data_IF_088934810856
#
_entry.id   IF_088934810856
#
_cell.length_a   1.000
_cell.length_b   1.000
_cell.length_c   1.000
_cell.angle_alpha   90.00
_cell.angle_beta   90.00
_cell.angle_gamma   90.00
#
_symmetry.space_group_name_H-M   'P 1'
#
loop_
_entity.id
_entity.type
_entity.pdbx_description
1 polymer ?
#
# COMPACT_ATOMS: atom_id res chain seq x y z
N UNK A 1 -23.89 23.03 5.92
CA UNK A 1 -23.24 21.51 5.64
C UNK A 1 -22.25 21.84 4.65
N UNK A 2 -20.97 21.52 6.31
CA UNK A 2 -19.58 22.02 5.88
C UNK A 2 -19.01 21.35 4.84
N UNK A 3 -18.78 21.86 3.75
CA UNK A 3 -18.23 21.48 2.75
C UNK A 3 -16.35 21.55 2.48
N UNK A 4 -15.79 21.31 3.93
CA UNK A 4 -14.60 21.18 4.16
C UNK A 4 -14.08 19.65 5.27
N UNK A 5 -14.76 19.14 4.41
CA UNK A 5 -14.39 17.46 4.71
C UNK A 5 -13.33 17.43 3.70
N UNK A 6 -11.55 18.16 4.16
CA UNK A 6 -10.71 18.21 3.09
C UNK A 6 -10.55 16.64 3.38
N UNK A 7 -10.37 15.77 1.51
CA UNK A 7 -10.03 14.49 1.90
C UNK A 7 -9.52 14.29 2.27
N UNK A 8 -9.21 13.81 3.86
CA UNK A 8 -7.91 13.36 4.28
C UNK A 8 -7.47 12.22 3.65
N UNK A 9 -6.03 12.41 3.05
CA UNK A 9 -5.41 11.33 2.42
C UNK A 9 -4.47 10.11 3.26
N UNK A 10 -5.62 8.77 3.33
CA UNK A 10 -4.75 7.75 3.83
C UNK A 10 -3.78 7.20 4.14
N UNK A 11 -2.38 6.53 4.40
CA UNK A 11 -1.69 5.77 4.55
C UNK A 11 -1.65 4.75 4.94
N UNK A 12 -2.11 3.87 4.29
CA UNK A 12 -2.74 2.38 4.39
C UNK A 12 -1.28 1.39 4.51
N UNK A 13 -0.84 0.60 6.05
CA UNK A 13 0.21 0.01 6.28
C UNK A 13 -0.14 -1.60 5.84
N UNK A 14 0.24 -2.36 4.78
CA UNK A 14 0.26 -3.83 4.15
C UNK A 14 0.39 -4.21 5.70
N UNK A 15 0.96 -4.36 6.60
CA UNK A 15 1.46 -5.40 7.87
C UNK A 15 2.15 -4.14 9.00
N UNK A 16 1.41 -4.22 9.83
CA UNK A 16 2.54 -3.02 10.95
C UNK A 16 3.21 -3.67 11.58
N UNK A 17 4.65 -3.01 11.24
CA UNK A 17 5.23 -3.83 11.85
C UNK A 17 6.67 -3.21 12.50
N UNK A 18 6.37 -1.80 12.92
CA UNK A 18 7.46 -1.58 13.91
C UNK A 18 8.07 -0.26 12.61
N UNK A 19 8.03 -0.21 11.74
CA UNK A 19 8.34 0.97 11.19
C UNK A 19 8.22 2.29 11.55
N UNK A 20 9.26 3.79 11.42
CA UNK A 20 8.86 4.53 12.22
C UNK A 20 8.04 5.30 10.97
N UNK A 21 6.65 5.01 11.18
CA UNK A 21 5.54 6.07 10.79
C UNK A 21 5.49 7.15 10.81
N UNK A 22 6.03 8.10 11.63
CA UNK A 22 5.89 9.26 11.94
C UNK A 22 6.62 9.91 10.64
N UNK A 23 7.49 9.46 10.18
CA UNK A 23 8.13 10.15 8.86
C UNK A 23 7.38 10.22 7.92
N UNK A 24 6.33 9.34 8.07
CA UNK A 24 5.20 9.31 6.44
C UNK A 24 5.06 11.14 6.71
N UNK A 25 4.61 11.50 8.01
CA UNK A 25 3.63 12.36 7.57
C UNK A 25 4.84 13.82 7.72
N UNK A 26 6.16 13.77 7.62
CA UNK A 26 6.86 14.65 7.27
C UNK A 26 7.32 14.40 5.68
N UNK A 27 7.06 13.55 5.25
CA UNK A 27 7.11 13.19 3.64
C UNK A 27 5.45 14.03 3.14
N UNK A 28 4.40 13.37 3.68
CA UNK A 28 2.82 13.73 3.26
C UNK A 28 2.26 14.58 3.49
N UNK A 29 2.69 15.44 4.48
CA UNK A 29 2.09 16.22 5.48
C UNK A 29 0.81 15.38 6.71
N UNK A 30 -0.23 16.24 6.65
CA UNK A 30 -1.43 15.58 8.01
C UNK A 30 -2.04 14.45 7.05
N UNK A 31 -1.55 13.08 6.89
CA UNK A 31 -1.86 11.69 6.78
C UNK A 31 -2.37 11.05 7.90
N UNK A 32 -3.43 10.69 8.22
CA UNK A 32 -3.91 9.26 8.48
C UNK A 32 -3.32 8.21 8.36
N UNK A 33 -3.21 8.05 9.62
CA UNK A 33 -2.37 5.69 8.95
C UNK A 33 -2.98 4.97 9.56
N UNK A 34 -3.09 4.27 8.65
CA UNK A 34 -4.45 3.03 9.26
C UNK A 34 -3.61 1.71 8.63
N UNK A 35 -3.89 0.43 9.58
CA UNK A 35 -3.09 -0.92 8.91
C UNK A 35 -4.25 -1.83 8.25
N UNK A 36 -4.19 -2.00 7.06
CA UNK A 36 -4.94 -3.09 6.86
C UNK A 36 -4.79 -4.59 6.96
N UNK A 37 -3.64 -4.96 8.10
CA UNK A 37 -3.53 -6.27 8.46
C UNK A 37 -2.66 -6.05 10.31
N UNK A 38 -2.96 -6.39 10.95
CA UNK A 38 -1.88 -6.20 12.26
C UNK A 38 -1.55 -7.63 12.71
N UNK A 39 -0.58 -7.76 12.93
CA UNK A 39 0.69 -8.65 14.24
C UNK A 39 1.54 -9.87 13.27
N UNK A 40 1.00 -10.83 13.86
CA UNK A 40 2.43 -11.58 13.31
C UNK A 40 1.45 -12.55 12.25
N UNK A 41 1.63 -12.42 11.51
CA UNK A 41 0.63 -12.94 10.07
C UNK A 41 1.10 -14.34 9.57
N UNK A 42 0.99 -15.50 9.71
CA UNK A 42 1.79 -16.36 9.46
C UNK A 42 1.65 -16.40 7.51
N UNK A 43 3.15 -16.28 7.19
CA UNK A 43 2.32 -15.94 5.87
C UNK A 43 2.77 -17.07 4.86
N UNK A 44 2.26 -18.62 5.44
CA UNK A 44 1.76 -19.97 4.75
C UNK A 44 0.29 -19.73 4.79
N UNK A 45 -0.46 -19.01 5.30
CA UNK A 45 -1.60 -18.65 5.26
C UNK A 45 -2.14 -18.02 4.60
N UNK A 46 -1.58 -17.92 3.54
CA UNK A 46 -2.03 -17.34 1.97
C UNK A 46 -3.66 -16.64 1.96
N UNK A 47 -4.42 -17.12 1.70
CA UNK A 47 -5.69 -17.56 1.60
C UNK A 47 -6.50 -16.68 2.72
N UNK A 48 -6.03 -16.36 3.86
CA UNK A 48 -6.73 -15.66 4.70
C UNK A 48 -6.11 -14.53 4.71
N UNK A 49 -4.87 -14.17 4.94
CA UNK A 49 -4.55 -12.75 4.55
C UNK A 49 -5.11 -12.26 3.22
N UNK A 50 -5.28 -12.86 2.19
CA UNK A 50 -5.79 -11.90 1.12
C UNK A 50 -7.03 -11.85 1.27
N UNK A 51 -7.83 -12.71 1.96
CA UNK A 51 -8.94 -12.17 2.44
C UNK A 51 -9.14 -11.04 3.43
N UNK A 52 -8.44 -10.71 4.28
CA UNK A 52 -8.62 -9.69 5.26
C UNK A 52 -8.04 -8.42 4.25
N UNK A 53 -6.91 -8.60 3.33
CA UNK A 53 -6.22 -6.90 2.86
C UNK A 53 -7.32 -6.60 1.63
N UNK A 54 -7.65 -7.99 0.93
CA UNK A 54 -9.02 -7.96 0.24
C UNK A 54 -10.12 -7.14 0.52
N UNK A 55 -11.11 -7.48 1.80
CA UNK A 55 -11.93 -6.93 2.15
C UNK A 55 -11.27 -5.82 3.01
N UNK A 56 -10.39 -5.02 3.17
CA UNK A 56 -10.03 -3.81 3.81
C UNK A 56 -9.47 -2.57 2.48
N UNK A 57 -9.01 -3.13 1.44
CA UNK A 57 -8.79 -2.51 0.48
C UNK A 57 -10.31 -2.17 0.12
N UNK A 58 -11.15 -2.98 -0.51
CA UNK A 58 -12.82 -3.13 -1.24
C UNK A 58 -13.32 -2.24 -0.14
N UNK A 59 -13.50 -2.08 1.31
CA UNK A 59 -14.44 -1.36 2.12
C UNK A 59 -13.44 0.14 2.24
N UNK A 60 -12.21 0.41 2.20
CA UNK A 60 -12.16 1.51 3.16
C UNK A 60 -11.37 2.57 2.32
N UNK A 61 -10.26 1.57 1.48
CA UNK A 61 -9.50 2.60 0.87
C UNK A 61 -9.82 3.13 -0.42
N UNK A 62 -8.94 4.95 -1.03
CA UNK A 62 -9.77 5.59 -2.16
C UNK A 62 -8.92 5.66 -2.99
N UNK A 63 -8.40 5.52 -4.07
CA UNK A 63 -7.36 5.39 -5.57
C UNK A 63 -6.43 6.55 -4.90
N UNK A 64 -6.84 8.07 -4.34
CA UNK A 64 -5.67 9.00 -3.68
C UNK A 64 -5.17 8.37 -2.40
N UNK A 65 -5.22 7.19 -1.97
CA UNK A 65 -4.34 6.79 -0.91
C UNK A 65 -3.44 6.13 -1.21
N UNK A 66 -2.09 5.89 -0.11
CA UNK A 66 -1.20 5.23 -0.61
C UNK A 66 -0.69 4.10 0.47
N UNK A 67 -0.36 2.89 -0.19
CA UNK A 67 0.41 1.68 0.59
C UNK A 67 1.67 1.91 1.05
N UNK A 68 1.89 1.72 2.23
CA UNK A 68 3.33 1.62 3.15
C UNK A 68 3.59 0.35 3.06
N UNK A 69 4.67 -0.10 2.31
CA UNK A 69 5.44 -1.47 2.13
C UNK A 69 6.20 -1.64 3.45
N UNK A 70 5.41 -2.38 4.43
CA UNK A 70 6.11 -2.98 5.90
C UNK A 70 5.51 -4.47 6.10
N UNK A 71 6.89 -4.49 6.70
CA UNK A 71 6.32 -6.05 6.83
C UNK A 71 6.73 -6.74 6.11
N UNK A 72 6.07 -8.05 6.59
CA UNK A 72 6.70 -9.09 5.31
C UNK A 72 6.18 -9.05 3.89
N UNK A 73 7.23 -9.72 2.92
CA UNK A 73 7.24 -9.66 1.59
C UNK A 73 6.20 -9.98 0.90
N UNK A 74 5.27 -11.52 1.57
CA UNK A 74 4.72 -12.00 0.65
C UNK A 74 3.06 -10.72 1.05
N UNK A 75 2.88 -10.35 2.10
CA UNK A 75 1.80 -9.60 2.88
C UNK A 75 2.01 -8.07 1.75
N UNK A 76 3.04 -7.32 1.43
CA UNK A 76 3.35 -6.23 0.84
C UNK A 76 2.77 -7.04 -0.54
N UNK A 77 3.22 -7.59 -1.49
CA UNK A 77 2.74 -8.04 -2.71
C UNK A 77 1.75 -8.24 -2.48
N UNK A 78 0.79 -9.42 -2.06
CA UNK A 78 -0.60 -9.52 -1.89
C UNK A 78 -1.47 -8.06 -2.19
N UNK A 79 -1.22 -7.26 -0.92
CA UNK A 79 -1.42 -5.50 -1.02
C UNK A 79 -1.60 -4.97 -2.00
N UNK A 80 -0.43 -4.84 -2.47
CA UNK A 80 0.10 -4.19 -3.66
C UNK A 80 -1.03 -4.73 -5.26
N UNK A 81 -1.00 -6.33 -5.31
CA UNK A 81 -1.29 -7.14 -6.31
C UNK A 81 -3.12 -6.74 -6.31
N UNK A 82 -3.92 -6.80 -4.88
CA UNK A 82 -5.00 -6.75 -4.56
C UNK A 82 -5.53 -5.20 -4.72
N UNK A 83 -4.69 -4.11 -4.60
CA UNK A 83 -5.01 -2.66 -4.80
C UNK A 83 -5.06 -2.68 -6.17
N UNK A 84 -4.05 -2.80 -6.76
CA UNK A 84 -3.86 -2.89 -8.03
C UNK A 84 -5.17 -3.81 -9.21
N UNK A 85 -6.04 -4.72 -8.78
CA UNK A 85 -6.86 -5.06 -8.90
C UNK A 85 -8.00 -4.04 -9.13
N UNK A 86 -8.25 -3.37 -8.09
CA UNK A 86 -9.34 -2.50 -7.78
C UNK A 86 -8.94 -0.94 -8.42
N UNK A 87 -7.82 -0.44 -8.20
CA UNK A 87 -7.38 0.62 -8.76
C UNK A 87 -6.12 1.18 -10.27
N UNK A 88 -6.56 1.62 -11.08
CA UNK A 88 -5.31 1.82 -11.68
C UNK A 88 -3.73 1.56 -11.45
N UNK A 89 -3.78 2.40 -10.65
CA UNK A 89 -2.33 2.99 -9.91
C UNK A 89 -2.38 2.45 -8.34
N UNK A 90 -1.29 2.52 -7.86
CA UNK A 90 -0.90 2.40 -6.48
C UNK A 90 -0.26 3.37 -5.93
N UNK A 91 -0.43 4.61 -5.24
CA UNK A 91 0.62 5.25 -4.52
C UNK A 91 1.71 4.47 -3.22
N UNK A 92 2.73 4.48 -3.59
CA UNK A 92 3.85 3.55 -2.48
C UNK A 92 4.64 4.82 -1.53
N UNK A 93 4.78 4.33 -0.22
CA UNK A 93 5.32 4.79 0.62
C UNK A 93 6.76 3.68 0.76
N UNK A 94 7.72 3.84 0.76
CA UNK A 94 8.78 2.79 0.82
C UNK A 94 10.12 3.53 1.82
N UNK A 95 10.11 2.31 2.77
CA UNK A 95 10.87 3.16 3.94
C UNK A 95 12.30 2.74 3.40
N UNK A 96 13.39 3.80 2.98
CA UNK A 96 14.42 3.89 2.50
C UNK A 96 15.67 4.05 4.02
N UNK A 97 16.14 2.90 4.30
CA UNK A 97 16.95 3.05 5.35
C UNK A 97 18.05 3.78 5.74
N UNK A 98 18.92 3.65 4.42
CA UNK A 98 20.14 4.14 3.98
C UNK A 98 19.87 5.78 4.69
N UNK A 99 18.68 6.81 3.83
CA UNK A 99 18.49 7.89 3.87
C UNK A 99 17.63 8.16 5.20
N UNK A 100 17.14 7.06 5.92
CA UNK A 100 16.31 7.28 6.75
C UNK A 100 15.12 8.26 6.71
N UNK A 101 14.60 8.15 5.57
CA UNK A 101 13.09 8.52 5.24
C UNK A 101 12.28 7.75 4.17
N UNK A 102 11.07 8.42 3.38
CA UNK A 102 10.13 7.44 2.96
C UNK A 102 10.50 8.06 1.54
N UNK A 103 10.91 6.92 0.88
CA UNK A 103 10.25 7.65 -0.98
C UNK A 103 9.44 7.32 -1.23
N UNK A 104 8.49 7.61 -2.24
CA UNK A 104 7.25 7.85 -2.72
C UNK A 104 7.62 7.82 -4.07
N UNK A 105 6.42 6.63 -4.67
CA UNK A 105 6.83 6.09 -5.72
C UNK A 105 5.00 5.92 -6.50
N UNK A 106 4.85 5.91 -7.51
CA UNK A 106 3.23 5.29 -8.34
C UNK A 106 3.47 4.29 -8.77
N UNK A 107 2.97 3.12 -8.57
CA UNK A 107 3.23 1.64 -9.28
C UNK A 107 1.23 2.01 -10.45
N UNK A 108 1.73 1.39 -11.27
CA UNK A 108 0.73 1.42 -12.58
C UNK A 108 0.32 0.49 -13.00
N UNK A 109 -0.94 -0.52 -13.02
CA UNK A 109 -1.17 -1.29 -13.12
C UNK A 109 -0.88 -1.79 -15.15
N UNK A 110 -0.82 -1.12 -15.67
CA UNK A 110 -0.44 -0.88 -17.40
C UNK A 110 0.71 -1.25 -17.51
N UNK A 111 1.92 0.15 -17.05
CA UNK A 111 2.99 -0.38 -17.02
C UNK A 111 3.65 -1.49 -16.45
N UNK A 112 3.09 -2.56 -15.22
CA UNK A 112 3.53 -3.75 -15.00
C UNK A 112 2.84 -4.75 -16.18
N UNK A 113 2.15 -4.88 -17.11
CA UNK A 113 1.06 -5.25 -17.62
C UNK A 113 2.23 -5.04 -19.16
N UNK A 114 2.68 -4.24 -19.70
CA UNK A 114 3.93 -4.06 -20.66
C UNK A 114 5.03 -4.57 -20.69
N UNK A 115 5.42 -4.77 -19.14
CA UNK A 115 6.79 -5.08 -18.90
C UNK A 115 6.61 -6.70 -19.49
N UNK A 116 5.39 -7.77 -18.86
CA UNK A 116 5.28 -8.90 -19.00
C UNK A 116 5.20 -9.24 -20.49
N UNK A 117 4.34 -8.03 -21.45
CA UNK A 117 4.25 -8.37 -22.86
C UNK A 117 5.26 -8.18 -23.46
N UNK A 118 6.53 -7.72 -22.75
CA UNK A 118 7.40 -7.60 -23.83
C UNK A 118 8.39 -8.59 -23.60
N UNK A 119 8.28 -9.51 -22.76
CA UNK A 119 9.09 -11.03 -22.62
C UNK A 119 8.09 -12.29 -22.96
N UNK A 120 6.87 -12.02 -23.59
CA UNK A 120 6.10 -13.36 -23.94
C UNK A 120 6.29 -13.04 -25.40
N UNK A 121 6.42 -11.60 -26.01
CA UNK A 121 6.57 -11.52 -27.39
C UNK A 121 8.07 -12.39 -28.22
N UNK A 122 8.66 -13.23 -27.32
CA UNK A 122 9.55 -13.82 -27.59
C UNK A 122 9.88 -14.58 -28.33
#
# INVERSE_FOLDING_TARGET
>A
MNENESMQVVVWIANEAGHPYHKIREKLGNVEIKPLSLGDVNPLRVDRISWHLGRGIASYVKEKDYLLISGTPIVNALALTLWLTMFPTCNLALWNAKEREYIISTVERENLANILDSHMQR
#
